data_IF_228168439620
#
_entry.id   IF_228168439620
#
_cell.length_a   1.000
_cell.length_b   1.000
_cell.length_c   1.000
_cell.angle_alpha   90.00
_cell.angle_beta   90.00
_cell.angle_gamma   90.00
#
_symmetry.space_group_name_H-M   'P 1'
#
loop_
_entity.id
_entity.type
_entity.pdbx_description
1 polymer ?
#
# COMPACT_ATOMS: atom_id res chain seq x y z
N UNK A 1 -7.18 4.70 -14.36
CA UNK A 1 -7.10 5.28 -13.75
C UNK A 1 -5.75 4.72 -12.63
N UNK A 2 -5.03 5.79 -12.13
CA UNK A 2 -4.02 5.05 -11.20
C UNK A 2 -4.19 5.09 -9.79
N UNK A 3 -4.50 3.63 -8.98
CA UNK A 3 -5.01 4.28 -7.62
C UNK A 3 -3.67 4.65 -6.73
N UNK A 4 -3.30 5.11 -6.07
CA UNK A 4 -2.49 6.18 -4.80
C UNK A 4 -2.17 5.14 -4.15
N UNK A 5 -0.96 4.81 -4.41
CA UNK A 5 0.03 3.40 -3.76
C UNK A 5 0.81 3.78 -2.31
N UNK A 6 0.50 3.08 -1.55
CA UNK A 6 1.03 3.30 -0.16
C UNK A 6 1.56 2.10 0.66
N UNK A 7 2.72 2.50 1.20
CA UNK A 7 3.58 1.68 2.18
C UNK A 7 2.79 0.99 3.31
N UNK A 8 2.77 -0.24 3.42
CA UNK A 8 2.16 -1.02 4.24
C UNK A 8 2.92 -1.96 5.20
N UNK A 9 2.65 -2.26 6.47
CA UNK A 9 3.23 -3.30 6.64
C UNK A 9 2.67 -4.55 7.12
N UNK A 10 2.58 -5.57 6.26
CA UNK A 10 1.30 -6.61 6.08
C UNK A 10 1.11 -7.05 7.63
N UNK A 11 2.48 -7.79 8.33
CA UNK A 11 1.77 -7.97 9.62
C UNK A 11 1.33 -7.16 10.93
N UNK A 12 1.23 -5.80 10.38
CA UNK A 12 0.48 -4.44 11.38
C UNK A 12 -0.47 -4.73 11.21
N UNK A 13 -1.67 -5.66 11.13
CA UNK A 13 -3.12 -5.60 11.09
C UNK A 13 -3.69 -5.43 12.27
N UNK A 14 -4.58 -5.28 12.12
CA UNK A 14 -5.45 -5.58 13.60
C UNK A 14 -6.57 -6.67 14.23
N UNK A 15 -6.97 -6.73 15.12
CA UNK A 15 -7.18 -8.25 15.63
C UNK A 15 -8.78 -8.31 14.35
N UNK A 16 -9.20 -8.07 13.20
CA UNK A 16 -10.10 -8.04 12.59
C UNK A 16 -9.37 -8.59 11.28
N UNK A 17 -8.10 -8.48 10.85
CA UNK A 17 -7.15 -8.51 9.90
C UNK A 17 -7.12 -7.70 9.08
N UNK A 18 -7.40 -6.07 9.52
CA UNK A 18 -7.26 -4.79 8.49
C UNK A 18 -6.23 -4.39 8.84
N UNK A 19 -5.22 -4.14 7.88
CA UNK A 19 -3.82 -3.51 8.11
C UNK A 19 -3.65 -2.19 8.32
N UNK A 20 -3.47 -1.42 9.17
CA UNK A 20 -2.74 -0.04 9.97
C UNK A 20 -2.05 0.51 9.21
N UNK A 21 -3.04 1.73 8.72
CA UNK A 21 -2.40 3.09 8.54
C UNK A 21 -1.09 3.73 8.86
N UNK A 22 -0.87 3.27 10.11
CA UNK A 22 -0.08 4.25 10.78
C UNK A 22 1.64 4.32 11.08
N UNK A 23 2.18 3.19 10.25
CA UNK A 23 3.81 3.43 9.77
C UNK A 23 4.71 4.32 8.94
N UNK A 24 5.77 4.22 9.23
CA UNK A 24 6.73 5.39 8.56
C UNK A 24 6.59 5.59 7.73
N UNK A 25 6.46 4.37 6.54
CA UNK A 25 6.22 4.49 5.58
C UNK A 25 5.11 4.83 4.77
N UNK A 26 4.25 4.49 5.73
CA UNK A 26 2.63 5.02 5.17
C UNK A 26 2.69 6.08 5.16
N UNK A 27 2.57 6.75 6.37
CA UNK A 27 2.81 8.60 7.01
C UNK A 27 3.70 9.18 5.66
N UNK A 28 4.76 8.84 5.44
CA UNK A 28 5.91 9.16 4.24
C UNK A 28 4.68 9.46 2.74
N UNK A 29 4.53 8.31 2.70
CA UNK A 29 4.02 8.17 0.97
C UNK A 29 2.45 9.37 1.15
N UNK A 30 1.62 8.91 2.14
CA UNK A 30 0.17 10.00 2.53
C UNK A 30 0.63 11.58 2.11
N UNK A 31 2.00 12.10 3.10
CA UNK A 31 2.10 13.51 2.66
C UNK A 31 3.00 13.51 1.54
N UNK A 32 3.53 12.85 0.71
CA UNK A 32 4.62 13.09 -0.21
C UNK A 32 3.20 13.06 -1.72
N UNK A 33 1.89 12.20 -1.89
CA UNK A 33 1.02 12.13 -2.19
C UNK A 33 0.15 12.98 -2.09
N UNK A 34 0.03 13.76 -1.11
CA UNK A 34 -1.36 14.30 -0.99
C UNK A 34 -2.28 13.57 -0.17
N UNK A 35 -2.26 12.63 -0.69
CA UNK A 35 -3.75 11.78 0.16
C UNK A 35 -4.29 11.85 1.10
N UNK A 36 -5.88 12.73 1.30
CA UNK A 36 -6.71 12.86 2.44
C UNK A 36 -7.37 11.82 2.61
N UNK A 37 -7.50 10.45 3.27
CA UNK A 37 -7.71 9.61 3.64
C UNK A 37 -9.17 9.62 4.31
N UNK A 38 -10.14 8.67 3.63
CA UNK A 38 -11.20 8.78 3.55
C UNK A 38 -11.78 7.53 3.68
N UNK A 39 -13.06 7.08 4.29
CA UNK A 39 -13.65 5.75 4.46
C UNK A 39 -14.09 5.52 2.69
N UNK A 40 -13.91 4.47 2.43
CA UNK A 40 -13.95 3.63 0.80
C UNK A 40 -12.99 4.22 -0.21
N UNK A 41 -12.14 5.07 0.41
CA UNK A 41 -11.43 5.37 -0.50
C UNK A 41 -10.36 4.00 -1.16
N UNK A 42 -10.18 3.60 -1.98
CA UNK A 42 -9.65 2.47 -3.13
C UNK A 42 -7.91 3.11 -2.59
N UNK A 43 -7.06 1.95 -2.72
CA UNK A 43 -5.38 2.28 -2.28
C UNK A 43 -4.80 0.60 -2.67
N UNK A 44 -3.58 0.97 -3.69
CA UNK A 44 -2.63 -0.02 -3.56
C UNK A 44 -1.58 -0.17 -2.02
N UNK A 45 -2.05 -1.61 -1.56
CA UNK A 45 -1.03 -1.62 -0.37
C UNK A 45 0.11 -2.22 -1.05
N UNK A 46 1.25 -1.47 -1.06
CA UNK A 46 2.76 -2.46 -0.91
C UNK A 46 3.52 -2.20 0.24
N UNK A 47 4.42 -3.82 -0.40
CA UNK A 47 6.23 -3.87 0.62
C UNK A 47 6.89 -3.41 -0.15
N UNK A 48 8.06 -4.34 0.10
CA UNK A 48 9.39 -4.39 -0.72
C UNK A 48 8.72 -5.40 -1.69
N UNK A 49 8.36 -6.66 -1.27
CA UNK A 49 7.94 -7.86 -2.59
C UNK A 49 6.37 -7.78 -2.82
N UNK A 50 5.46 -7.31 -2.00
CA UNK A 50 4.10 -7.86 -2.06
C UNK A 50 3.18 -6.07 -2.28
N UNK A 51 2.18 -6.51 -2.81
CA UNK A 51 1.07 -5.58 -3.71
C UNK A 51 -0.21 -6.14 -3.19
N UNK A 52 -1.37 -5.28 -3.16
CA UNK A 52 -2.79 -6.07 -2.81
C UNK A 52 -3.46 -4.76 -2.77
N UNK A 53 -4.67 -4.67 -3.45
CA UNK A 53 -5.86 -3.45 -3.54
C UNK A 53 -6.44 -3.48 -2.05
N UNK A 54 -6.67 -2.40 -0.86
CA UNK A 54 -7.60 -1.92 0.35
C UNK A 54 -8.13 -1.08 0.00
N UNK A 55 -9.30 -1.10 0.64
CA UNK A 55 -10.05 -0.39 1.17
C UNK A 55 -10.04 0.61 2.43
N UNK A 56 -9.91 1.57 2.43
CA UNK A 56 -9.68 2.42 4.23
C UNK A 56 -10.66 2.85 4.68
N UNK A 57 -10.59 2.24 6.20
CA UNK A 57 -11.76 2.19 6.90
C UNK A 57 -11.29 2.62 8.21
N UNK A 58 -11.44 3.99 8.76
CA UNK A 58 -11.84 4.22 10.09
C UNK A 58 -12.21 3.14 11.01
N UNK A 59 -10.95 2.58 12.07
CA UNK A 59 -11.19 1.83 13.28
C UNK A 59 -11.40 3.28 14.80
N UNK A 60 -12.90 3.09 14.56
CA UNK A 60 -13.47 3.82 15.96
C UNK A 60 -12.33 3.00 17.17
N UNK A 61 -12.56 1.83 17.08
CA UNK A 61 -11.25 1.29 18.71
C UNK A 61 -10.38 1.31 18.79
N UNK A 62 -9.39 2.00 17.96
CA UNK A 62 -8.01 2.00 17.94
C UNK A 62 -7.81 3.46 17.60
N UNK A 63 -8.60 4.32 17.02
CA UNK A 63 -8.69 5.58 16.47
C UNK A 63 -7.70 5.97 15.33
N UNK A 64 -7.49 4.78 14.13
CA UNK A 64 -6.82 5.06 13.43
C UNK A 64 -7.54 4.99 11.89
N UNK A 65 -6.80 4.98 11.01
CA UNK A 65 -6.57 4.63 9.85
C UNK A 65 -6.37 3.13 9.31
N UNK A 66 -7.18 2.16 9.09
CA UNK A 66 -7.20 0.77 8.24
C UNK A 66 -7.34 0.55 7.30
N UNK A 67 -6.73 -0.46 6.16
CA UNK A 67 -7.35 -0.55 5.31
C UNK A 67 -8.10 -2.49 5.13
N UNK A 68 -9.32 -2.59 5.07
CA UNK A 68 -9.74 -3.88 4.69
C UNK A 68 -9.29 -4.74 2.93
N UNK A 69 -8.41 -5.84 3.00
CA UNK A 69 -7.55 -6.49 2.53
C UNK A 69 -8.44 -7.65 1.71
N UNK A 70 -8.51 -8.28 0.37
CA UNK A 70 -8.12 -9.66 0.46
C UNK A 70 -6.79 -10.25 1.05
N UNK A 71 -6.76 -10.91 1.59
CA UNK A 71 -5.74 -12.03 1.77
C UNK A 71 -4.82 -12.70 0.63
N UNK A 72 -6.08 -13.10 0.08
CA UNK A 72 -6.06 -14.37 -0.96
C UNK A 72 -5.59 -13.66 -2.26
N UNK A 73 -5.65 -12.65 -2.74
CA UNK A 73 -5.14 -11.77 -3.46
C UNK A 73 -4.21 -10.46 -3.35
N UNK A 74 -3.07 -11.10 -2.23
CA UNK A 74 -1.91 -10.12 -2.50
C UNK A 74 -1.02 -10.86 -3.59
N UNK A 75 -0.38 -10.01 -4.73
CA UNK A 75 0.49 -10.55 -5.34
C UNK A 75 1.99 -10.07 -5.04
N UNK A 76 2.94 -10.73 -5.88
CA UNK A 76 3.86 -9.89 -5.78
C UNK A 76 4.64 -8.94 -6.76
N UNK A 77 5.32 -8.25 -6.29
CA UNK A 77 5.36 -7.00 -7.28
C UNK A 77 6.78 -7.51 -8.18
N UNK A 78 6.26 -7.38 -9.24
CA UNK A 78 7.01 -7.61 -10.31
C UNK A 78 8.44 -6.79 -9.95
N UNK A 79 9.67 -7.09 -10.06
CA UNK A 79 10.75 -5.98 -9.77
C UNK A 79 10.56 -5.50 -11.00
N UNK A 80 10.50 -4.31 -11.14
CA UNK A 80 10.88 -3.59 -12.83
C UNK A 80 12.21 -3.70 -12.67
N UNK A 81 12.50 -4.82 -14.26
CA UNK A 81 13.64 -5.26 -14.96
C UNK A 81 13.77 -3.46 -15.79
N UNK A 82 14.58 -2.61 -15.38
CA UNK A 82 14.94 -1.62 -16.09
C UNK A 82 15.82 -1.97 -17.20
N UNK A 83 14.97 -2.43 -18.10
CA UNK A 83 16.08 -2.41 -19.79
C UNK A 83 17.03 -1.76 -19.64
N UNK A 84 18.18 -2.11 -19.34
CA UNK A 84 19.45 -1.94 -19.52
C UNK A 84 19.44 -1.88 -20.78
N UNK A 85 19.27 -0.77 -21.80
CA UNK A 85 19.45 -0.90 -23.43
C UNK A 85 21.27 -1.23 -23.14
N UNK A 86 21.89 -2.20 -23.76
CA UNK A 86 23.17 -2.07 -23.95
C UNK A 86 23.57 -0.93 -25.07
N UNK A 87 24.05 0.07 -24.82
CA UNK A 87 24.75 0.96 -25.56
C UNK A 87 25.70 0.08 -26.51
N UNK A 88 25.38 -0.29 -27.84
CA UNK A 88 25.92 -0.94 -28.82
C UNK A 88 27.17 0.05 -29.01
N UNK A 89 28.20 0.03 -28.69
CA UNK A 89 29.57 0.42 -29.27
C UNK A 89 29.85 0.39 -30.34
N UNK A 90 29.86 1.87 -31.54
CA UNK A 90 30.24 1.60 -32.95
C UNK A 90 31.20 2.83 -32.97
#
# INVERSE_FOLDING_TARGET
>A
MNKPRVFAEFHNADAKGRVRLNCAGTRADIKRQKIALQDGQRLILYSEELEVEGVVRYSEEEKLWTAVIDWNAIQEVEPIVSEIIPTSVI
#
